data_IF_077490126234
#
_entry.id   IF_077490126234
#
_cell.length_a   1.000
_cell.length_b   1.000
_cell.length_c   1.000
_cell.angle_alpha   90.00
_cell.angle_beta   90.00
_cell.angle_gamma   90.00
#
_symmetry.space_group_name_H-M   'P 1'
#
loop_
_entity.id
_entity.type
_entity.pdbx_description
1 polymer ?
#
# COMPACT_ATOMS: atom_id res chain seq x y z
N UNK A 1 17.68 -56.07 -62.21
CA UNK A 1 17.26 -54.99 -61.49
C UNK A 1 15.96 -55.15 -60.47
N UNK A 2 16.15 -55.62 -58.91
CA UNK A 2 14.86 -55.90 -58.60
C UNK A 2 13.77 -55.35 -58.34
N UNK A 3 12.64 -55.59 -58.47
CA UNK A 3 11.24 -55.34 -58.62
C UNK A 3 11.33 -54.46 -57.21
N UNK A 4 11.75 -55.24 -56.26
CA UNK A 4 12.28 -54.63 -55.13
C UNK A 4 12.63 -53.07 -55.09
N UNK A 5 13.68 -53.00 -55.33
CA UNK A 5 14.60 -51.51 -55.68
C UNK A 5 14.03 -50.78 -56.60
N UNK A 6 12.99 -51.16 -57.81
CA UNK A 6 12.06 -50.27 -58.60
C UNK A 6 10.72 -49.37 -57.51
N UNK A 7 10.12 -50.69 -56.87
CA UNK A 7 9.43 -49.94 -55.94
C UNK A 7 9.55 -49.10 -54.94
N UNK A 8 11.13 -49.76 -54.18
CA UNK A 8 11.45 -48.73 -53.07
C UNK A 8 12.06 -47.16 -53.88
N UNK A 9 12.25 -47.12 -54.77
CA UNK A 9 12.80 -45.77 -55.62
C UNK A 9 11.71 -45.53 -55.80
N UNK A 10 10.39 -45.61 -56.48
CA UNK A 10 9.07 -44.81 -56.67
C UNK A 10 8.69 -44.80 -55.41
N UNK A 11 8.45 -45.53 -54.23
CA UNK A 11 8.16 -44.57 -53.02
C UNK A 11 9.15 -43.72 -52.44
N UNK A 12 10.14 -43.49 -52.74
CA UNK A 12 11.00 -42.46 -52.44
C UNK A 12 10.77 -41.39 -53.71
N UNK A 13 10.41 -41.61 -54.16
CA UNK A 13 10.21 -40.26 -55.59
C UNK A 13 8.70 -39.73 -55.29
N UNK A 14 7.83 -40.53 -55.18
CA UNK A 14 6.69 -40.47 -54.48
C UNK A 14 6.34 -39.58 -53.13
N UNK A 15 7.26 -40.06 -52.22
CA UNK A 15 7.68 -39.01 -50.86
C UNK A 15 8.31 -37.68 -51.06
N UNK A 16 9.29 -37.80 -51.91
CA UNK A 16 9.86 -36.58 -52.37
C UNK A 16 8.92 -35.49 -52.98
N UNK A 17 8.20 -35.62 -54.18
CA UNK A 17 6.95 -35.47 -54.45
C UNK A 17 5.80 -33.95 -53.32
N UNK A 18 5.61 -35.09 -52.63
CA UNK A 18 4.68 -34.89 -51.35
C UNK A 18 5.52 -33.99 -50.51
N UNK A 19 6.89 -34.02 -50.35
CA UNK A 19 7.21 -33.32 -49.44
C UNK A 19 7.62 -31.72 -50.44
N UNK A 20 8.16 -31.88 -51.82
CA UNK A 20 8.26 -30.55 -51.85
C UNK A 20 7.12 -29.90 -52.25
N UNK A 21 5.50 -30.40 -52.73
CA UNK A 21 4.26 -29.75 -52.71
C UNK A 21 3.89 -29.24 -51.30
N UNK A 22 4.26 -30.36 -49.93
CA UNK A 22 4.02 -29.26 -48.89
C UNK A 22 5.29 -28.42 -48.78
N UNK A 23 6.42 -28.14 -48.82
CA UNK A 23 7.32 -27.29 -48.57
C UNK A 23 7.18 -25.55 -49.76
N UNK A 24 6.42 -26.22 -51.08
CA UNK A 24 5.97 -25.07 -51.62
C UNK A 24 4.82 -24.48 -51.46
N UNK A 25 3.56 -25.22 -50.65
CA UNK A 25 2.08 -24.90 -50.14
C UNK A 25 2.79 -24.18 -48.59
N UNK A 26 3.44 -24.38 -48.20
CA UNK A 26 4.37 -23.86 -46.67
C UNK A 26 4.73 -22.71 -47.23
N UNK A 27 5.63 -22.46 -47.83
CA UNK A 27 6.42 -21.71 -48.77
C UNK A 27 5.18 -20.26 -48.95
N UNK A 28 3.97 -20.81 -50.13
CA UNK A 28 2.94 -20.19 -50.22
C UNK A 28 2.04 -19.39 -48.93
N UNK A 29 2.04 -19.65 -48.00
CA UNK A 29 1.37 -19.04 -46.73
C UNK A 29 2.10 -18.57 -45.74
N UNK A 30 3.86 -18.86 -45.90
CA UNK A 30 4.58 -17.54 -45.26
C UNK A 30 4.50 -16.61 -46.07
N UNK A 31 4.53 -16.25 -47.28
CA UNK A 31 4.45 -15.68 -48.26
C UNK A 31 3.11 -14.44 -48.02
N UNK A 32 2.03 -15.13 -47.84
CA UNK A 32 0.78 -14.54 -47.39
C UNK A 32 1.11 -14.04 -45.77
N UNK A 33 1.49 -14.78 -45.26
CA UNK A 33 1.78 -14.03 -43.51
C UNK A 33 2.35 -13.07 -43.99
N UNK A 34 4.05 -12.64 -44.62
CA UNK A 34 4.35 -11.56 -45.04
C UNK A 34 3.59 -10.65 -45.36
N UNK A 35 3.09 -10.95 -46.24
CA UNK A 35 2.29 -9.87 -47.18
C UNK A 35 0.89 -9.21 -46.13
N UNK A 36 0.64 -9.85 -45.55
CA UNK A 36 -0.71 -9.76 -44.24
C UNK A 36 0.36 -8.63 -43.07
N UNK A 37 1.30 -8.90 -42.87
CA UNK A 37 2.35 -8.63 -41.63
C UNK A 37 2.58 -6.95 -42.08
N UNK A 38 3.23 -6.85 -43.59
CA UNK A 38 4.13 -5.63 -43.89
C UNK A 38 2.76 -4.75 -44.27
N UNK A 39 1.44 -4.92 -44.42
CA UNK A 39 0.06 -4.16 -44.39
C UNK A 39 -0.28 -3.64 -42.99
N UNK A 40 0.14 -4.59 -42.05
CA UNK A 40 -0.71 -4.43 -40.72
C UNK A 40 0.43 -3.08 -40.47
N UNK A 41 1.51 -3.16 -40.54
CA UNK A 41 2.28 -2.57 -40.64
C UNK A 41 2.53 -0.96 -41.42
N UNK A 42 1.91 -0.70 -42.68
CA UNK A 42 1.65 -0.16 -43.33
C UNK A 42 0.10 0.92 -42.30
N UNK A 43 -0.46 0.55 -41.91
CA UNK A 43 -1.31 1.12 -41.27
C UNK A 43 -0.61 1.49 -40.17
N UNK A 44 0.03 3.30 -40.71
CA UNK A 44 0.26 4.18 -39.45
C UNK A 44 -0.59 4.60 -38.55
N UNK A 45 -1.42 4.32 -37.57
CA UNK A 45 -2.72 4.21 -37.36
C UNK A 45 -2.31 3.69 -36.07
N UNK A 46 -1.35 3.77 -35.33
CA UNK A 46 -1.44 3.57 -33.82
C UNK A 46 -1.82 4.06 -33.36
N UNK A 47 -3.05 4.58 -32.53
CA UNK A 47 -3.68 5.61 -32.23
C UNK A 47 -2.97 5.74 -30.81
N UNK A 48 -1.69 6.25 -30.19
CA UNK A 48 -1.33 6.89 -29.61
C UNK A 48 -2.56 6.85 -28.10
N UNK A 49 -3.36 7.52 -28.44
CA UNK A 49 -4.23 8.49 -27.56
C UNK A 49 -4.92 7.40 -26.95
N UNK A 50 -5.35 6.04 -26.98
CA UNK A 50 -5.88 5.09 -26.56
C UNK A 50 -4.69 3.26 -25.92
N UNK A 51 -3.46 4.05 -25.86
CA UNK A 51 -2.38 2.86 -24.90
C UNK A 51 -2.73 3.22 -24.07
N UNK A 52 -3.31 2.96 -23.13
CA UNK A 52 -3.68 2.29 -21.72
C UNK A 52 -1.85 2.31 -21.26
N UNK A 53 -1.35 1.43 -21.84
CA UNK A 53 0.07 1.15 -20.42
C UNK A 53 0.83 2.18 -20.68
N UNK A 54 1.11 3.04 -22.01
CA UNK A 54 1.96 4.71 -21.92
C UNK A 54 1.12 5.01 -20.79
N UNK A 55 -0.55 5.44 -20.73
CA UNK A 55 -1.23 6.45 -19.92
C UNK A 55 -0.72 5.75 -18.31
N UNK A 56 -0.73 4.80 -17.96
CA UNK A 56 -0.30 3.88 -16.70
C UNK A 56 1.13 4.88 -16.71
N UNK A 57 2.21 4.42 -17.56
CA UNK A 57 3.42 4.82 -17.26
C UNK A 57 3.47 6.07 -17.34
N UNK A 58 3.24 6.85 -18.15
CA UNK A 58 3.39 8.50 -17.47
C UNK A 58 2.38 8.92 -16.35
N UNK A 59 1.46 8.25 -15.89
CA UNK A 59 1.07 8.57 -14.51
C UNK A 59 2.00 8.33 -13.41
N UNK A 60 2.39 7.06 -13.49
CA UNK A 60 3.75 6.36 -12.87
C UNK A 60 4.99 7.28 -12.79
N UNK A 61 4.99 7.62 -13.76
CA UNK A 61 6.54 8.68 -13.88
C UNK A 61 5.83 10.22 -13.21
N UNK A 62 4.82 10.49 -13.37
CA UNK A 62 4.19 11.53 -12.56
C UNK A 62 4.52 11.48 -10.64
N UNK A 63 3.58 10.50 -10.64
CA UNK A 63 4.02 10.26 -9.54
C UNK A 63 5.43 9.86 -8.73
N UNK A 64 6.45 9.37 -9.67
CA UNK A 64 7.78 9.83 -9.25
C UNK A 64 7.63 10.78 -9.00
N UNK A 65 8.06 11.76 -10.12
CA UNK A 65 8.64 13.42 -9.95
C UNK A 65 7.96 13.80 -9.04
N UNK A 66 6.42 13.67 -8.37
CA UNK A 66 5.82 14.46 -7.48
C UNK A 66 6.70 13.98 -5.83
N UNK A 67 6.97 12.85 -6.32
CA UNK A 67 7.66 12.24 -4.71
C UNK A 67 9.20 12.59 -4.73
N UNK A 68 9.62 12.53 -6.06
CA UNK A 68 11.54 13.60 -5.44
C UNK A 68 10.84 14.95 -5.65
N UNK A 69 10.41 15.50 -5.62
CA UNK A 69 10.05 16.87 -5.42
C UNK A 69 9.66 17.22 -4.20
N UNK A 70 9.15 15.76 -3.61
CA UNK A 70 8.85 15.93 -1.91
C UNK A 70 10.02 15.81 -1.08
N UNK A 71 10.74 14.54 -1.90
CA UNK A 71 12.16 14.31 -1.59
C UNK A 71 12.95 15.02 -1.02
N UNK A 72 12.95 16.05 -2.17
CA UNK A 72 13.87 17.01 -2.19
C UNK A 72 13.62 18.36 -1.05
N UNK A 73 12.21 18.37 -0.96
CA UNK A 73 11.79 19.56 0.06
C UNK A 73 12.07 19.22 1.87
N UNK A 74 12.00 17.99 1.71
CA UNK A 74 11.89 17.21 2.93
C UNK A 74 13.79 17.26 3.53
N UNK A 75 14.57 17.17 2.76
CA UNK A 75 15.97 16.68 2.59
C UNK A 75 16.71 17.86 3.72
N UNK A 76 16.63 19.09 3.34
CA UNK A 76 17.12 20.52 3.87
C UNK A 76 16.03 20.42 4.99
N UNK A 77 15.43 20.27 5.70
CA UNK A 77 14.23 20.43 6.48
C UNK A 77 14.97 19.34 7.80
N UNK A 78 14.92 17.97 7.06
CA UNK A 78 15.46 16.92 7.92
C UNK A 78 17.10 17.22 8.52
N UNK A 79 18.13 17.81 7.64
CA UNK A 79 19.24 17.82 7.85
C UNK A 79 19.29 19.12 8.66
N UNK A 80 18.69 20.25 8.85
CA UNK A 80 18.71 20.96 9.85
C UNK A 80 18.17 20.91 11.11
N UNK A 81 17.02 19.54 10.58
CA UNK A 81 16.03 19.23 12.27
C UNK A 81 17.33 18.28 13.10
N UNK A 82 18.75 17.99 12.21
CA UNK A 82 19.50 16.74 12.81
C UNK A 82 20.69 17.72 12.94
N UNK A 83 20.91 19.03 11.92
CA UNK A 83 22.18 20.08 12.70
C UNK A 83 22.00 20.52 14.12
N UNK A 84 20.00 20.55 14.65
CA UNK A 84 19.80 21.48 15.39
C UNK A 84 19.17 20.55 16.53
N UNK A 85 19.39 19.20 16.37
CA UNK A 85 19.01 17.62 17.34
C UNK A 85 20.68 17.72 18.28
N UNK A 86 19.89 18.09 19.34
CA UNK A 86 20.94 18.38 20.40
C UNK A 86 21.29 16.52 20.58
N UNK A 87 22.44 16.53 20.72
CA UNK A 87 23.14 14.76 21.03
C UNK A 87 22.14 14.17 22.34
N UNK A 88 21.51 15.13 23.15
CA UNK A 88 20.37 15.23 24.01
C UNK A 88 19.52 15.69 23.87
N UNK A 89 18.20 15.06 24.67
CA UNK A 89 16.62 15.50 24.29
C UNK A 89 16.81 16.92 25.29
N UNK A 90 15.60 16.95 25.90
CA UNK A 90 15.33 18.32 26.12
C UNK A 90 15.22 18.00 27.47
N UNK A 91 15.21 16.59 28.24
CA UNK A 91 15.39 16.32 30.03
C UNK A 91 16.75 16.34 29.90
N UNK A 92 17.89 16.39 29.13
CA UNK A 92 18.83 16.01 29.59
C UNK A 92 20.24 17.28 30.13
N UNK A 93 20.63 17.17 31.61
CA UNK A 93 20.93 17.96 32.15
C UNK A 93 22.62 17.87 31.64
N UNK A 94 23.12 17.17 31.15
CA UNK A 94 24.72 17.30 31.21
C UNK A 94 25.24 18.14 29.84
N UNK A 95 26.06 18.94 30.73
CA UNK A 95 26.69 19.94 29.56
C UNK A 95 27.74 19.78 29.48
N UNK A 96 27.63 19.89 28.12
CA UNK A 96 29.61 19.43 27.00
C UNK A 96 30.56 20.29 28.10
N UNK A 97 30.62 20.98 28.76
CA UNK A 97 32.22 21.22 29.64
C UNK A 97 31.54 19.89 31.36
N UNK A 98 31.15 19.08 31.21
CA UNK A 98 31.06 18.10 32.24
C UNK A 98 31.95 17.07 31.73
N UNK A 99 32.03 16.65 30.26
CA UNK A 99 32.31 15.39 29.78
C UNK A 99 34.01 16.31 29.46
N UNK A 100 34.05 17.34 28.95
CA UNK A 100 35.49 18.03 28.54
C UNK A 100 36.23 17.92 29.69
N UNK A 101 36.66 17.17 30.35
CA UNK A 101 37.60 17.91 31.89
C UNK A 101 39.05 17.06 31.09
N UNK A 102 40.30 17.43 31.08
CA UNK A 102 41.38 17.68 30.78
C UNK A 102 42.38 17.10 32.56
N UNK A 103 41.67 15.68 32.92
CA UNK A 103 42.51 14.92 33.85
C UNK A 103 44.16 15.22 34.43
N UNK A 104 44.81 15.34 33.35
CA UNK A 104 46.67 15.47 33.47
C UNK A 104 46.86 17.10 34.28
N UNK A 105 45.89 18.13 34.06
CA UNK A 105 46.11 19.59 34.57
C UNK A 105 45.34 19.43 36.13
N UNK A 106 44.67 19.07 36.40
CA UNK A 106 44.07 18.91 37.94
C UNK A 106 44.65 18.54 38.98
N UNK A 107 44.99 19.88 40.22
CA UNK A 107 45.36 18.95 41.49
C UNK A 107 44.88 18.15 42.49
N UNK A 108 45.22 17.31 43.56
CA UNK A 108 44.52 16.28 43.73
C UNK A 108 43.10 16.39 44.76
N UNK A 109 42.92 17.80 44.74
CA UNK A 109 41.60 18.06 45.64
C UNK A 109 41.02 18.71 44.30
N UNK A 110 41.11 18.76 43.35
CA UNK A 110 40.34 19.61 42.02
C UNK A 110 39.57 17.69 41.61
N UNK A 111 40.26 16.84 41.32
CA UNK A 111 40.52 15.48 40.69
C UNK A 111 39.34 14.87 41.82
N UNK A 112 39.33 15.16 42.91
CA UNK A 112 38.74 14.40 43.97
C UNK A 112 37.20 15.48 44.21
N UNK A 113 37.20 16.53 43.89
CA UNK A 113 35.94 17.48 44.05
C UNK A 113 35.00 16.41 42.23
N UNK A 114 35.88 16.60 40.88
CA UNK A 114 35.69 15.69 39.47
C UNK A 114 35.17 14.43 40.49
N UNK A 115 35.58 13.61 41.04
CA UNK A 115 35.16 12.13 41.06
C UNK A 115 33.80 12.17 42.02
N UNK A 116 33.81 12.69 43.42
CA UNK A 116 32.50 13.40 43.59
C UNK A 116 31.54 13.70 42.72
N UNK A 117 31.41 14.56 42.34
CA UNK A 117 30.85 15.22 41.04
C UNK A 117 30.40 14.56 39.96
N UNK A 118 31.08 13.30 39.28
CA UNK A 118 30.54 12.27 38.46
C UNK A 118 29.86 11.39 39.27
N UNK A 119 30.29 11.12 40.75
CA UNK A 119 29.45 10.00 41.33
C UNK A 119 28.21 10.21 41.68
N UNK A 120 27.92 12.03 41.73
CA UNK A 120 26.51 12.22 41.85
C UNK A 120 25.40 12.45 40.90
N UNK A 121 26.48 13.09 39.59
CA UNK A 121 26.21 12.58 38.10
C UNK A 121 25.51 11.07 37.60
N UNK A 122 26.19 10.01 38.24
CA UNK A 122 25.87 8.77 37.59
C UNK A 122 24.59 8.22 38.53
N UNK A 123 24.45 8.81 40.24
CA UNK A 123 23.14 8.74 40.53
C UNK A 123 22.22 9.57 39.53
N UNK A 124 21.94 10.83 39.78
CA UNK A 124 20.98 11.24 38.80
C UNK A 124 20.71 10.60 37.64
N UNK A 125 21.84 10.44 36.66
CA UNK A 125 21.37 9.23 35.67
C UNK A 125 20.81 8.08 35.75
N UNK A 126 21.31 7.29 36.43
CA UNK A 126 20.60 5.66 37.28
C UNK A 126 19.18 6.45 37.46
N UNK A 127 18.78 7.38 38.32
CA UNK A 127 17.77 7.95 38.66
C UNK A 127 16.45 8.09 37.33
N UNK A 128 17.30 8.90 36.41
CA UNK A 128 16.45 9.59 34.88
C UNK A 128 16.25 8.18 34.02
N UNK A 129 17.30 7.27 34.03
CA UNK A 129 17.18 6.19 33.21
C UNK A 129 15.53 5.43 33.86
N UNK A 130 15.64 5.44 35.11
CA UNK A 130 14.81 4.31 35.94
C UNK A 130 13.01 5.07 35.25
N UNK A 131 13.18 6.26 35.79
CA UNK A 131 11.66 7.19 35.52
C UNK A 131 11.26 7.17 33.93
N UNK A 132 12.51 7.04 33.13
CA UNK A 132 12.42 6.75 31.26
C UNK A 132 11.84 5.02 31.21
N UNK A 133 12.36 4.32 32.02
CA UNK A 133 11.84 2.91 31.72
C UNK A 133 10.48 2.76 31.86
N UNK A 134 10.30 3.58 33.09
CA UNK A 134 8.76 3.34 33.78
C UNK A 134 8.20 4.38 32.96
N UNK A 135 8.28 5.23 32.30
CA UNK A 135 7.29 5.83 31.03
C UNK A 135 7.32 5.24 30.01
N UNK A 136 7.71 4.05 29.66
CA UNK A 136 8.26 3.74 28.76
C UNK A 136 7.30 2.29 28.83
N UNK A 137 7.36 1.19 29.70
CA UNK A 137 6.56 0.21 30.71
C UNK A 137 5.22 0.81 30.16
N UNK A 138 4.92 1.92 31.05
CA UNK A 138 3.62 2.52 31.12
C UNK A 138 2.72 3.26 29.77
N UNK A 139 3.61 3.30 28.48
CA UNK A 139 3.07 4.12 27.23
C UNK A 139 2.79 2.56 26.55
N UNK A 140 3.46 1.35 26.76
CA UNK A 140 3.62 0.35 25.64
C UNK A 140 2.67 -0.43 26.41
N UNK A 141 1.84 -0.46 27.76
CA UNK A 141 0.42 -0.83 28.18
C UNK A 141 -0.43 0.26 27.99
N UNK A 142 -0.36 1.29 27.86
CA UNK A 142 -1.46 2.08 27.35
C UNK A 142 -1.37 1.64 25.45
N UNK A 143 -0.40 1.77 24.84
CA UNK A 143 -0.57 1.19 23.99
C UNK A 143 -1.52 0.22 23.14
N UNK A 144 -1.05 -0.90 24.34
CA UNK A 144 -1.82 -2.13 23.77
C UNK A 144 -3.57 -1.85 23.98
N UNK A 145 -3.91 -1.41 25.30
CA UNK A 145 -5.14 -1.35 25.05
C UNK A 145 -5.87 -0.51 24.18
N UNK A 146 -5.11 0.63 23.88
CA UNK A 146 -5.69 1.45 22.71
C UNK A 146 -5.90 0.74 20.95
N UNK A 147 -4.88 -0.77 21.18
CA UNK A 147 -4.93 -1.17 20.15
C UNK A 147 -5.93 -1.96 19.96
N UNK A 148 -5.99 -3.14 20.89
CA UNK A 148 -7.69 -3.86 21.38
C UNK A 148 -8.79 -3.17 21.14
N UNK A 149 -8.26 -2.05 21.61
CA UNK A 149 -10.27 -1.33 21.59
C UNK A 149 -9.84 -0.79 19.83
N UNK A 150 -9.14 -0.49 19.21
CA UNK A 150 -8.77 -0.28 17.96
C UNK A 150 -9.47 -1.87 17.18
N UNK A 151 -9.25 -2.77 17.36
CA UNK A 151 -9.35 -3.83 17.09
C UNK A 151 -10.66 -4.11 17.08
N UNK A 152 -11.11 -4.32 18.10
CA UNK A 152 -12.76 -4.43 18.88
C UNK A 152 -13.84 -3.62 17.45
N UNK A 153 -13.52 -2.21 17.52
CA UNK A 153 -13.81 -1.52 17.00
C UNK A 153 -14.02 -1.40 15.31
N UNK A 154 -13.00 -2.00 14.76
CA UNK A 154 -12.68 -2.40 13.37
C UNK A 154 -13.52 -3.46 13.34
N UNK A 155 -13.90 -5.05 14.43
CA UNK A 155 -14.67 -5.30 13.94
C UNK A 155 -16.13 -5.60 14.16
N UNK A 156 -16.31 -4.60 14.98
CA UNK A 156 -18.03 -3.75 15.21
C UNK A 156 -18.13 -3.17 13.38
N UNK A 157 -17.02 -2.22 13.14
CA UNK A 157 -17.54 -1.96 11.54
C UNK A 157 -17.56 -2.79 10.41
N UNK A 158 -16.76 -4.03 10.61
CA UNK A 158 -17.19 -5.07 9.77
C UNK A 158 -18.30 -5.75 9.78
N UNK A 159 -18.90 -6.09 10.90
CA UNK A 159 -20.33 -6.72 11.43
C UNK A 159 -21.44 -5.41 10.80
N UNK A 160 -21.21 -4.37 11.18
CA UNK A 160 -22.33 -3.10 10.83
C UNK A 160 -22.40 -3.27 9.30
N UNK A 161 -21.08 -3.33 8.41
CA UNK A 161 -21.09 -3.17 7.08
C UNK A 161 -21.62 -4.39 6.58
N UNK A 162 -21.16 -5.56 6.79
CA UNK A 162 -21.95 -6.94 6.51
C UNK A 162 -23.69 -6.81 6.80
N UNK A 163 -24.15 -6.32 7.97
CA UNK A 163 -25.65 -6.35 7.98
C UNK A 163 -25.93 -5.09 7.13
N UNK A 164 -25.24 -4.20 6.52
CA UNK A 164 -25.89 -3.09 5.98
C UNK A 164 -25.88 -3.99 4.27
N UNK A 165 -24.96 -5.01 4.06
CA UNK A 165 -24.73 -5.11 2.64
C UNK A 165 -26.17 -6.16 2.28
N UNK A 166 -26.64 -7.36 3.78
CA UNK A 166 -27.14 -8.53 4.12
C UNK A 166 -28.68 -7.82 3.67
N UNK A 167 -29.21 -6.25 4.50
CA UNK A 167 -30.10 -5.00 3.78
C UNK A 167 -30.64 -4.63 2.46
N UNK A 168 -29.29 -4.35 2.40
CA UNK A 168 -29.34 -4.16 0.93
C UNK A 168 -29.56 -5.14 -0.32
N UNK A 169 -29.20 -5.91 0.18
CA UNK A 169 -29.41 -6.80 -1.00
C UNK A 169 -30.68 -7.69 -1.21
N UNK A 170 -31.75 -7.37 -0.04
CA UNK A 170 -32.82 -7.67 0.67
C UNK A 170 -33.90 -6.78 0.04
N UNK A 171 -33.38 -5.44 -0.57
CA UNK A 171 -33.54 -4.34 -0.57
C UNK A 171 -35.15 -4.06 -1.59
N UNK A 172 -35.36 -5.40 -2.60
CA UNK A 172 -36.20 -5.67 -3.36
C UNK A 172 -37.34 -6.19 -2.89
N UNK A 173 -37.14 -7.30 -1.36
CA UNK A 173 -38.05 -8.14 -0.71
C UNK A 173 -38.35 -7.20 -0.10
N UNK A 174 -37.83 -6.29 0.66
CA UNK A 174 -38.76 -5.08 1.87
C UNK A 174 -39.73 -4.36 1.17
N UNK A 175 -39.06 -3.97 -0.17
CA UNK A 175 -40.07 -3.02 -1.28
C UNK A 175 -41.33 -3.51 -1.95
N UNK A 176 -41.24 -4.86 -1.73
CA UNK A 176 -42.49 -5.39 -2.47
C UNK A 176 -43.20 -6.24 -1.15
N UNK A 177 -43.04 -6.25 -0.31
CA UNK A 177 -43.79 -6.82 1.31
C UNK A 177 -44.80 -5.89 1.05
N UNK A 178 -46.48 -6.25 0.97
CA UNK A 178 -47.57 -5.38 1.22
C UNK A 178 -47.92 -4.96 2.41
N UNK A 179 -47.68 -3.67 3.08
CA UNK A 179 -47.68 -3.07 3.98
C UNK A 179 -48.89 -3.26 4.14
N UNK A 180 -49.71 -3.68 5.40
CA UNK A 180 -50.93 -3.29 5.42
C UNK A 180 -50.99 -1.70 5.87
N UNK A 181 -51.62 -0.70 5.46
CA UNK A 181 -51.64 0.58 6.16
C UNK A 181 -51.76 1.25 7.56
N UNK A 182 -51.97 -0.04 8.19
CA UNK A 182 -52.36 -0.22 9.71
C UNK A 182 -51.41 -0.19 11.15
N UNK A 183 -49.80 -0.48 10.26
CA UNK A 183 -48.86 -0.70 11.32
C UNK A 183 -48.37 0.28 12.19
N UNK A 184 -48.85 0.55 13.34
CA UNK A 184 -48.41 1.65 13.61
C UNK A 184 -46.94 1.63 14.11
N UNK A 185 -46.02 2.80 14.14
CA UNK A 185 -44.93 2.44 14.68
C UNK A 185 -44.31 2.46 15.92
N UNK A 186 -44.54 1.55 16.99
CA UNK A 186 -44.31 1.80 18.22
C UNK A 186 -43.12 2.97 18.60
N UNK A 187 -43.07 3.96 19.00
CA UNK A 187 -41.61 4.76 19.47
C UNK A 187 -41.77 4.01 20.87
N UNK A 188 -40.36 3.50 21.72
CA UNK A 188 -40.74 2.95 23.04
C UNK A 188 -40.66 4.39 24.08
N UNK A 189 -40.79 5.33 23.76
CA UNK A 189 -40.88 7.01 24.14
C UNK A 189 -42.34 7.51 24.26
N UNK A 190 -42.61 7.67 22.99
CA UNK A 190 -43.75 8.21 22.50
C UNK A 190 -45.12 7.17 21.94
N UNK A 191 -44.95 6.35 22.18
CA UNK A 191 -46.23 5.15 21.45
C UNK A 191 -46.63 5.10 20.30
N UNK A 192 -47.98 5.15 19.73
CA UNK A 192 -47.86 4.43 18.65
C UNK A 192 -48.25 6.08 17.47
N UNK A 193 -47.42 6.20 16.63
CA UNK A 193 -47.12 7.34 15.98
C UNK A 193 -47.76 6.68 14.57
N UNK A 194 -48.26 7.62 14.01
CA UNK A 194 -49.01 7.92 12.11
C UNK A 194 -47.98 8.68 11.53
N UNK A 195 -47.68 7.17 10.72
CA UNK A 195 -46.36 7.23 9.47
C UNK A 195 -47.17 8.53 8.23
N UNK A 196 -46.43 9.83 8.95
CA UNK A 196 -46.16 10.38 7.57
C UNK A 196 -45.34 10.21 7.11
N UNK A 197 -45.62 9.64 6.02
CA UNK A 197 -44.80 9.49 4.49
C UNK A 197 -44.27 10.59 3.66
N UNK A 198 -43.22 10.79 4.22
CA UNK A 198 -42.33 12.04 3.21
C UNK A 198 -41.91 11.26 1.93
N UNK A 199 -42.18 11.52 1.00
CA UNK A 199 -41.98 10.87 -0.69
C UNK A 199 -40.52 11.36 -0.95
N UNK A 200 -40.27 12.08 0.12
CA UNK A 200 -38.44 12.67 -0.33
C UNK A 200 -37.10 11.83 -0.22
N UNK A 201 -36.71 11.04 -1.50
CA UNK A 201 -35.75 10.22 -1.62
C UNK A 201 -34.49 11.49 -0.89
N UNK A 202 -33.87 11.17 -0.09
CA UNK A 202 -32.86 11.21 0.53
C UNK A 202 -31.65 11.30 -0.15
N UNK A 203 -31.16 12.58 -0.58
CA UNK A 203 -30.10 12.85 -1.53
C UNK A 203 -29.34 11.88 -1.47
N UNK A 204 -28.21 11.56 -3.01
CA UNK A 204 -27.19 10.46 -2.65
C UNK A 204 -26.21 10.52 -1.87
N UNK A 205 -25.56 9.98 -1.51
CA UNK A 205 -24.22 10.32 -1.02
C UNK A 205 -22.95 10.15 -1.75
N UNK A 206 -22.35 11.59 -1.83
CA UNK A 206 -21.71 12.11 -3.17
C UNK A 206 -20.20 11.47 -2.89
N UNK A 207 -19.84 9.96 -3.55
CA UNK A 207 -18.43 9.93 -3.57
C UNK A 207 -17.55 10.12 -4.24
#
# INVERSE_FOLDING_TARGET
MNDNEIESLKAELEHEKTCREAAAWQNGELEKQIVSMQEELRHSDYIWDHDNDLQKESNRHKQLLDAIETMREQLPVLKEKIKNAKTCGPDCKLKHDDLNINLDLLTPAELLRTVKRFERLKTDLISTLRSKEWRLDSESKLFVRVNDQRTYLQNELMICQNNIMRLQKNGSYWQHVPRKNDERILDPKRGPIKRSFGNERLPPIAT
#
